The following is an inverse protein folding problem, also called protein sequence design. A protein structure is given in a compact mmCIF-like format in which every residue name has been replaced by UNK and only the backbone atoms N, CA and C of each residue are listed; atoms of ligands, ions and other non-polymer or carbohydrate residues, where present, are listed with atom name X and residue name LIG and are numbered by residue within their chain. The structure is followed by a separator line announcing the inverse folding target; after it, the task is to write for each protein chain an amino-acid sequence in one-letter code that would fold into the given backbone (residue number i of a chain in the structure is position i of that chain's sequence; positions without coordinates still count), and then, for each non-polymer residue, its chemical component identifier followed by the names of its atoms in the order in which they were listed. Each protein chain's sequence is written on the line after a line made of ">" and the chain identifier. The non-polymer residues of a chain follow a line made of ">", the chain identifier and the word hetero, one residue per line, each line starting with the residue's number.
data_IF_390459898065
#
_entry.id   IF_390459898065
#
_cell.length_a   1.000
_cell.length_b   1.000
_cell.length_c   1.000
_cell.angle_alpha   90.00
_cell.angle_beta   90.00
_cell.angle_gamma   90.00
#
_symmetry.space_group_name_H-M   'P 1'
#
loop_
_entity.id
_entity.type
_entity.pdbx_description
1 polymer ?
#
# COMPACT_ATOMS: atom_id res chain seq x y z
N UNK A 1 5.61 31.60 24.45
CA UNK A 1 4.61 29.92 23.30
C UNK A 1 4.21 30.31 21.97
N UNK A 2 4.69 30.19 21.07
CA UNK A 2 4.39 30.86 19.41
C UNK A 2 3.33 29.69 18.94
N UNK A 3 2.19 29.80 19.42
CA UNK A 3 1.34 29.30 18.09
C UNK A 3 1.11 29.45 16.50
N UNK A 4 2.11 28.22 16.39
CA UNK A 4 2.13 28.15 14.61
C UNK A 4 0.59 28.19 13.96
N UNK A 5 0.17 29.68 13.38
CA UNK A 5 -0.68 29.21 13.07
C UNK A 5 -0.88 28.36 11.52
N UNK A 6 -1.83 27.53 11.66
CA UNK A 6 -2.27 26.44 10.03
C UNK A 6 -1.99 26.91 8.93
N UNK A 7 -1.03 26.76 8.43
CA UNK A 7 -0.25 26.76 7.01
C UNK A 7 -2.17 27.05 6.02
N UNK A 8 -3.51 26.20 6.45
CA UNK A 8 -4.09 26.33 5.20
C UNK A 8 -5.49 25.97 6.09
N UNK A 9 -6.50 26.61 6.45
CA UNK A 9 -7.84 26.55 7.10
C UNK A 9 -8.59 25.15 7.01
N UNK A 10 -9.17 25.01 5.43
CA UNK A 10 -9.89 24.32 4.82
C UNK A 10 -8.93 23.18 3.65
N UNK A 11 -9.31 22.25 3.44
CA UNK A 11 -9.24 21.38 1.86
C UNK A 11 -9.27 21.97 0.75
N UNK A 12 -10.20 23.05 0.93
CA UNK A 12 -10.22 23.73 -0.50
C UNK A 12 -9.29 25.16 -0.13
N UNK A 13 -9.42 25.22 0.42
CA UNK A 13 -7.79 26.37 0.45
C UNK A 13 -6.37 25.87 0.07
N UNK A 14 -6.18 24.77 0.53
CA UNK A 14 -5.03 23.86 -0.28
C UNK A 14 -4.98 23.56 -1.67
N UNK A 15 -6.09 23.32 -2.00
CA UNK A 15 -6.43 22.77 -3.56
C UNK A 15 -5.95 23.96 -4.20
N UNK A 16 -7.06 25.81 -3.64
CA UNK A 16 -6.71 26.59 -4.34
C UNK A 16 -5.41 27.47 -4.40
N UNK A 17 -4.79 27.57 -2.86
CA UNK A 17 -3.57 27.89 -2.83
C UNK A 17 -2.65 27.23 -3.94
N UNK A 18 -2.10 25.78 -3.86
CA UNK A 18 -1.69 24.71 -4.56
C UNK A 18 -1.66 25.12 -6.27
N UNK A 19 -2.94 25.48 -6.62
CA UNK A 19 -3.47 25.36 -7.83
C UNK A 19 -2.75 27.01 -8.15
N UNK A 20 -3.02 27.72 -7.39
CA UNK A 20 -2.21 29.51 -7.51
C UNK A 20 -0.83 29.66 -7.36
N UNK A 21 -0.37 28.56 -6.71
CA UNK A 21 1.34 28.25 -6.16
C UNK A 21 1.95 28.14 -7.40
N UNK A 22 1.73 26.71 -7.49
CA UNK A 22 2.42 25.46 -8.38
C UNK A 22 1.02 25.28 -9.22
N UNK A 23 0.09 25.80 -9.84
CA UNK A 23 -0.54 25.26 -11.08
C UNK A 23 -0.94 23.97 -11.26
N UNK A 24 -1.91 23.50 -12.32
CA UNK A 24 -2.83 22.25 -12.30
C UNK A 24 -1.72 20.94 -12.07
N UNK A 25 -0.36 21.23 -12.51
CA UNK A 25 0.55 19.97 -12.79
C UNK A 25 1.05 19.66 -11.31
N UNK A 26 1.18 20.20 -10.21
CA UNK A 26 1.16 20.09 -8.95
C UNK A 26 0.42 19.05 -8.19
N UNK A 27 -1.42 18.88 -8.91
CA UNK A 27 -2.10 18.01 -8.37
C UNK A 27 -1.92 16.24 -8.55
N UNK A 28 -0.86 16.55 -9.86
CA UNK A 28 -0.46 14.88 -10.22
C UNK A 28 0.84 14.45 -10.06
N UNK A 29 1.84 15.52 -8.87
CA UNK A 29 2.98 15.20 -8.15
C UNK A 29 2.72 13.96 -7.69
N UNK A 30 3.87 12.95 -7.80
CA UNK A 30 4.03 11.56 -7.62
C UNK A 30 3.33 10.27 -8.17
N UNK A 31 2.21 10.80 -9.76
CA UNK A 31 1.42 9.96 -9.97
C UNK A 31 2.22 8.85 -10.92
N UNK A 32 3.12 9.53 -11.18
CA UNK A 32 4.16 8.72 -12.22
C UNK A 32 5.04 7.75 -11.34
N UNK A 33 5.62 7.91 -10.61
CA UNK A 33 6.34 6.99 -10.05
C UNK A 33 5.35 5.92 -8.91
N UNK A 34 4.41 6.29 -8.86
CA UNK A 34 3.63 5.39 -8.27
C UNK A 34 2.44 4.46 -9.27
N UNK A 35 2.61 4.71 -10.53
CA UNK A 35 2.58 3.90 -12.03
C UNK A 35 3.59 3.16 -11.41
N UNK A 36 4.70 3.89 -11.81
CA UNK A 36 5.94 2.83 -11.67
C UNK A 36 6.25 1.49 -10.81
N UNK A 37 5.76 2.37 -9.70
CA UNK A 37 6.09 0.84 -8.56
C UNK A 37 5.01 0.22 -8.45
N UNK A 38 3.85 0.27 -9.61
CA UNK A 38 2.87 -1.16 -9.72
C UNK A 38 3.61 -2.29 -9.90
N UNK A 39 4.19 -2.45 -11.03
CA UNK A 39 4.93 -3.04 -11.77
C UNK A 39 5.98 -4.11 -11.45
N UNK A 40 7.10 -3.59 -10.47
CA UNK A 40 7.40 -4.36 -9.46
C UNK A 40 6.92 -5.00 -8.44
N UNK A 41 5.93 -4.10 -7.38
CA UNK A 41 5.18 -4.69 -6.40
C UNK A 41 4.53 -6.36 -7.01
N UNK A 42 3.83 -5.97 -8.53
CA UNK A 42 2.65 -6.83 -8.70
C UNK A 42 3.69 -7.91 -9.65
N UNK A 43 4.96 -7.55 -9.92
CA UNK A 43 5.72 -8.92 -10.53
C UNK A 43 6.38 -9.86 -9.24
N UNK A 44 7.12 -8.99 -8.20
CA UNK A 44 7.68 -9.65 -7.27
C UNK A 44 6.65 -10.58 -6.53
N UNK A 45 5.48 -9.59 -6.41
CA UNK A 45 4.59 -10.26 -5.37
C UNK A 45 3.92 -11.88 -5.75
N UNK A 46 3.48 -11.81 -6.98
CA UNK A 46 2.93 -12.73 -7.84
C UNK A 46 4.04 -13.50 -8.35
N UNK A 47 5.41 -13.56 -8.52
CA UNK A 47 6.42 -14.70 -8.65
C UNK A 47 6.57 -15.35 -7.33
N UNK A 48 6.75 -14.83 -6.40
CA UNK A 48 7.12 -14.78 -5.25
C UNK A 48 5.36 -15.92 -4.42
N UNK A 49 4.75 -15.33 -4.25
CA UNK A 49 3.11 -16.07 -4.03
C UNK A 49 3.42 -17.84 -4.62
N UNK A 50 3.59 -17.59 -6.78
CA UNK A 50 3.56 -18.92 -7.52
C UNK A 50 4.47 -19.76 -7.01
N UNK A 51 5.57 -19.40 -6.74
CA UNK A 51 6.76 -20.12 -6.41
C UNK A 51 6.83 -20.67 -5.10
N UNK A 52 6.31 -19.67 -3.95
CA UNK A 52 5.93 -20.27 -2.70
C UNK A 52 4.89 -21.42 -2.47
N UNK A 53 3.69 -21.14 -3.50
CA UNK A 53 3.01 -22.58 -3.73
C UNK A 53 2.83 -23.25 -4.29
N UNK A 54 3.67 -23.19 -5.30
CA UNK A 54 4.22 -24.62 -5.88
C UNK A 54 5.09 -25.58 -5.13
N UNK A 55 6.11 -24.68 -4.54
CA UNK A 55 7.08 -25.28 -3.53
C UNK A 55 6.65 -26.43 -2.61
N UNK A 56 5.21 -25.32 -2.03
CA UNK A 56 4.59 -26.06 -0.60
C UNK A 56 3.69 -27.36 -0.92
N UNK A 57 3.06 -27.16 -2.48
CA UNK A 57 2.12 -27.96 -2.96
C UNK A 57 2.83 -29.22 -3.52
N UNK A 58 4.25 -29.31 -3.67
CA UNK A 58 5.28 -29.89 -4.73
C UNK A 58 5.95 -31.07 -3.11
N UNK A 59 5.92 -30.20 -1.80
CA UNK A 59 6.48 -30.67 -0.82
C UNK A 59 4.94 -31.83 0.17
N UNK A 60 4.08 -31.31 -0.20
CA UNK A 60 2.53 -32.12 0.50
C UNK A 60 2.33 -33.61 -1.25
N UNK A 61 3.25 -35.02 0.47
CA UNK A 61 2.46 -36.02 -0.55
C UNK A 61 0.85 -36.28 0.16
N UNK A 62 -0.24 -35.89 -0.05
CA UNK A 62 -1.64 -36.82 0.11
C UNK A 62 -1.36 -37.84 0.70
N UNK A 63 -1.87 -38.93 1.56
CA UNK A 63 -2.18 -40.32 1.76
C UNK A 63 -2.56 -40.74 0.57
N UNK A 64 -3.22 -40.01 -0.33
CA UNK A 64 -3.78 -40.73 -1.80
C UNK A 64 -2.57 -40.50 -3.15
N UNK A 65 -1.61 -39.93 -2.48
CA UNK A 65 -0.46 -39.99 -3.16
C UNK A 65 -0.31 -38.65 -4.72
N UNK A 66 -1.51 -38.22 -4.54
CA UNK A 66 -1.61 -37.09 -5.71
C UNK A 66 -1.40 -35.79 -4.74
N UNK A 67 -0.61 -34.74 -5.12
CA UNK A 67 -0.35 -33.35 -4.59
C UNK A 67 -1.61 -32.99 -4.73
N UNK A 68 -1.83 -32.05 -3.26
CA UNK A 68 -3.07 -31.19 -3.20
C UNK A 68 -3.00 -30.06 -4.42
N UNK A 69 -4.28 -30.23 -4.93
CA UNK A 69 -4.44 -28.49 -6.20
C UNK A 69 -4.48 -27.41 -5.50
N UNK A 70 -4.67 -27.15 -4.00
CA UNK A 70 -5.24 -26.01 -3.64
C UNK A 70 -4.48 -26.38 -2.29
N UNK A 71 -3.71 -24.98 -1.73
CA UNK A 71 -3.12 -24.13 -0.24
C UNK A 71 -4.26 -24.30 0.67
N UNK A 72 -3.78 -25.27 1.99
CA UNK A 72 -4.68 -24.81 2.94
C UNK A 72 -4.69 -23.06 3.37
N UNK A 73 -5.80 -23.14 4.01
CA UNK A 73 -6.10 -21.09 4.06
C UNK A 73 -4.91 -20.57 5.00
N UNK A 74 -4.62 -21.16 5.80
CA UNK A 74 -3.38 -20.76 6.92
C UNK A 74 -1.91 -20.37 5.99
N UNK A 75 -1.83 -21.74 5.09
CA UNK A 75 -0.45 -21.78 4.27
C UNK A 75 -0.59 -20.75 2.99
N UNK A 76 -1.98 -20.72 2.29
CA UNK A 76 -2.26 -19.14 1.78
C UNK A 76 -1.73 -18.44 2.28
N UNK A 77 -2.66 -17.37 3.18
CA UNK A 77 -2.25 -16.75 4.10
C UNK A 77 -0.77 -16.39 3.93
N UNK A 78 0.46 -17.36 4.80
CA UNK A 78 1.42 -16.93 4.79
C UNK A 78 2.05 -16.58 3.55
N UNK A 79 2.02 -17.13 2.40
CA UNK A 79 2.66 -17.18 1.23
C UNK A 79 1.96 -15.52 0.63
N UNK A 80 0.63 -15.24 0.85
CA UNK A 80 0.29 -13.81 0.23
C UNK A 80 1.24 -13.00 1.06
N UNK A 81 1.28 -13.45 2.65
CA UNK A 81 2.05 -12.27 3.31
C UNK A 81 3.29 -12.12 3.09
N UNK A 82 4.03 -13.32 2.78
CA UNK A 82 5.41 -12.63 2.70
C UNK A 82 5.69 -12.32 1.30
N UNK A 83 4.82 -12.99 -0.13
CA UNK A 83 4.71 -11.91 -1.11
C UNK A 83 4.47 -10.33 -1.02
N UNK A 84 3.45 -10.04 -0.07
CA UNK A 84 3.43 -8.78 -0.12
C UNK A 84 4.71 -8.16 0.35
N UNK A 85 5.10 -8.54 1.40
CA UNK A 85 6.22 -7.96 2.17
C UNK A 85 7.44 -7.84 1.02
N UNK A 86 7.88 -9.14 0.45
CA UNK A 86 9.01 -8.66 -0.68
C UNK A 86 8.46 -7.96 -2.12
N UNK A 87 7.31 -8.14 -2.70
CA UNK A 87 6.87 -7.07 -3.29
C UNK A 87 6.55 -5.26 -2.58
N UNK A 88 6.66 -5.73 -1.35
CA UNK A 88 6.37 -3.96 -0.74
C UNK A 88 8.10 -3.32 -0.97
N UNK A 89 8.71 -4.41 -0.09
CA UNK A 89 10.21 -4.21 -0.07
C UNK A 89 11.05 -3.50 -1.50
N UNK A 90 10.39 -4.21 -2.98
CA UNK A 90 10.88 -4.02 -3.92
C UNK A 90 10.49 -2.76 -4.60
N UNK A 91 9.54 -2.72 -4.50
CA UNK A 91 8.95 -1.37 -4.73
C UNK A 91 8.99 -0.05 -3.71
N UNK A 92 9.34 -0.22 -2.61
CA UNK A 92 9.06 1.03 -2.05
C UNK A 92 10.59 2.01 -1.91
N UNK A 93 11.25 1.77 -2.40
CA UNK A 93 12.16 3.01 -3.39
C UNK A 93 11.23 3.98 -3.98
N UNK A 94 10.50 3.32 -4.59
CA UNK A 94 9.43 4.46 -5.83
C UNK A 94 8.80 4.85 -4.81
N UNK A 95 7.99 4.45 -4.16
CA UNK A 95 7.20 4.71 -2.55
C UNK A 95 7.79 6.07 -2.19
N UNK A 96 8.60 5.65 -1.78
CA UNK A 96 9.95 6.99 -1.54
C UNK A 96 9.70 8.03 -1.82
N UNK A 97 10.20 7.66 -3.37
CA UNK A 97 10.14 9.12 -4.60
C UNK A 97 8.76 9.83 -4.34
N UNK A 98 7.79 8.75 -4.90
CA UNK A 98 6.56 9.46 -4.55
C UNK A 98 5.91 10.36 -3.62
N UNK A 99 6.16 10.10 -2.56
CA UNK A 99 6.52 10.20 -0.78
C UNK A 99 6.90 11.82 -0.84
N UNK A 100 8.21 11.84 -1.39
CA UNK A 100 8.63 13.11 -1.67
C UNK A 100 8.32 14.04 -2.67
N UNK A 101 7.90 13.59 -3.94
CA UNK A 101 7.32 14.39 -4.57
C UNK A 101 5.96 15.24 -4.12
N UNK A 102 5.32 14.37 -3.38
CA UNK A 102 4.18 14.60 -3.15
C UNK A 102 3.75 15.97 -2.04
N UNK A 103 4.63 15.77 -1.18
CA UNK A 103 5.31 16.60 0.08
C UNK A 103 6.41 17.51 -0.28
N UNK A 104 7.05 17.37 -1.71
CA UNK A 104 7.46 18.75 -2.17
C UNK A 104 7.45 20.36 -1.91
N UNK A 105 5.95 20.71 -2.24
CA UNK A 105 4.85 22.02 -2.31
C UNK A 105 5.27 22.53 -0.83
N UNK A 106 5.39 21.25 0.58
CA UNK A 106 5.19 21.73 1.90
C UNK A 106 6.36 21.75 2.44
N UNK A 107 7.05 20.77 2.28
CA UNK A 107 8.41 20.77 2.61
C UNK A 107 9.60 21.61 2.34
N UNK A 108 9.20 22.77 1.36
CA UNK A 108 10.15 23.56 0.14
C UNK A 108 11.07 22.81 -0.66
N UNK A 109 10.97 22.05 -0.92
CA UNK A 109 12.41 21.20 -1.58
C UNK A 109 11.32 20.95 -3.11
N UNK A 110 11.70 21.93 -3.99
CA UNK A 110 11.17 21.59 -5.84
C UNK A 110 11.89 21.14 -6.23
N UNK A 111 13.32 20.68 -5.87
CA UNK A 111 14.18 19.50 -6.58
C UNK A 111 13.63 17.95 -6.51
N UNK A 112 12.66 18.00 -5.94
CA UNK A 112 12.28 17.06 -5.87
C UNK A 112 10.99 16.17 -6.93
N UNK A 113 10.93 17.45 -7.49
CA UNK A 113 9.51 17.72 -8.17
C UNK A 113 9.96 17.43 -9.92
N UNK A 114 11.28 17.44 -10.27
CA UNK A 114 11.65 17.48 -11.51
C UNK A 114 11.84 15.87 -12.20
N UNK A 115 12.38 14.75 -11.60
CA UNK A 115 11.99 14.25 -12.14
C UNK A 115 12.36 12.42 -11.34
N UNK A 116 11.84 11.32 -11.76
CA UNK A 116 11.82 10.14 -10.31
C UNK A 116 13.38 9.98 -10.50
N UNK A 117 13.78 9.93 -10.90
CA UNK A 117 15.49 9.66 -10.96
C UNK A 117 16.51 10.85 -10.36
N UNK A 118 16.13 11.99 -10.39
CA UNK A 118 16.45 12.82 -9.94
C UNK A 118 16.44 12.99 -7.99
N UNK A 119 15.44 12.90 -8.10
CA UNK A 119 14.75 12.21 -6.76
C UNK A 119 15.32 11.18 -5.64
N UNK A 120 15.19 10.09 -6.14
CA UNK A 120 15.56 9.26 -6.13
C UNK A 120 17.23 9.04 -5.50
N UNK A 121 18.00 9.97 -6.87
CA UNK A 121 20.09 9.96 -6.32
C UNK A 121 20.21 10.97 -5.50
N UNK A 122 18.80 12.23 -5.53
CA UNK A 122 19.78 13.82 -4.13
C UNK A 122 19.06 12.52 -2.81
N UNK A 123 17.69 11.43 -2.60
CA UNK A 123 17.40 11.01 -1.70
C UNK A 123 18.50 9.87 -1.01
N UNK A 124 18.95 9.43 -2.25
CA UNK A 124 20.16 8.29 -2.01
C UNK A 124 21.64 9.00 -1.54
N UNK A 125 22.02 10.19 -2.39
CA UNK A 125 22.75 11.23 -1.92
C UNK A 125 22.92 11.47 -0.47
N UNK A 126 21.83 12.42 0.38
CA UNK A 126 21.67 13.00 1.44
C UNK A 126 21.17 11.51 2.90
N UNK A 127 20.56 10.80 2.44
CA UNK A 127 20.03 10.15 3.79
C UNK A 127 20.51 8.83 3.28
N UNK A 128 20.92 7.97 1.93
CA UNK A 128 21.55 6.97 2.37
C UNK A 128 20.39 5.93 1.57
N UNK A 129 20.99 4.69 1.14
CA UNK A 129 19.70 3.52 1.00
C UNK A 129 18.82 3.43 2.06
N UNK A 130 19.16 2.20 3.18
CA UNK A 130 18.50 2.21 4.56
C UNK A 130 17.54 3.51 5.12
N UNK A 131 18.45 4.39 5.46
CA UNK A 131 17.56 5.58 5.73
C UNK A 131 16.89 6.78 5.40
N UNK A 132 17.20 6.69 3.65
CA UNK A 132 16.25 7.43 2.52
C UNK A 132 15.28 6.66 2.15
N UNK A 133 15.93 5.74 1.47
CA UNK A 133 15.08 5.14 0.22
C UNK A 133 14.24 3.63 1.40
N UNK A 134 14.52 3.51 2.28
CA UNK A 134 14.10 2.08 2.87
C UNK A 134 13.26 2.33 4.08
N UNK A 135 13.61 3.57 4.25
CA UNK A 135 13.28 4.56 5.73
C UNK A 135 11.42 4.10 6.02
N UNK A 136 11.14 3.48 7.16
CA UNK A 136 10.01 3.50 7.58
C UNK A 136 9.47 2.09 7.15
N UNK A 137 9.96 1.72 5.81
CA UNK A 137 9.03 0.41 5.29
C UNK A 137 8.77 -1.07 6.69
N UNK A 138 9.41 -0.92 7.61
CA UNK A 138 9.03 -1.29 8.88
C UNK A 138 7.38 -1.36 8.94
N UNK A 139 7.20 0.49 9.03
CA UNK A 139 5.62 0.60 9.26
C UNK A 139 4.75 0.16 8.27
N UNK A 140 4.89 0.17 6.85
CA UNK A 140 4.37 -0.35 5.95
C UNK A 140 3.78 -1.64 6.06
N UNK A 141 4.83 -2.57 6.38
CA UNK A 141 4.73 -4.07 6.57
C UNK A 141 3.23 -4.42 7.68
N UNK A 142 3.55 -3.70 8.71
CA UNK A 142 2.60 -3.41 10.00
C UNK A 142 1.32 -2.78 9.79
N UNK A 143 1.11 -1.73 9.02
CA UNK A 143 0.02 -0.81 8.83
C UNK A 143 -1.21 -2.57 7.82
N UNK A 144 -0.60 -2.78 7.18
CA UNK A 144 -1.28 -3.46 5.98
C UNK A 144 -2.23 -4.82 6.63
N UNK A 145 -1.84 -5.56 7.53
CA UNK A 145 -2.60 -6.57 8.37
C UNK A 145 -3.78 -5.81 9.21
N UNK A 146 -2.89 -5.20 9.69
CA UNK A 146 -4.08 -3.76 10.56
C UNK A 146 -5.22 -3.76 9.73
N UNK A 147 -5.10 -2.78 8.95
CA UNK A 147 -6.15 -2.66 8.09
C UNK A 147 -6.78 -3.55 7.44
N UNK A 148 -6.33 -4.38 7.01
CA UNK A 148 -6.88 -5.42 6.58
C UNK A 148 -8.25 -6.38 7.80
N UNK A 149 -7.31 -6.23 9.01
CA UNK A 149 -8.15 -7.14 9.87
C UNK A 149 -9.35 -6.29 10.07
N UNK A 150 -9.53 -5.02 10.54
CA UNK A 150 -10.04 -4.02 10.91
C UNK A 150 -11.00 -4.25 9.97
N UNK A 151 -10.93 -3.87 8.81
CA UNK A 151 -12.09 -3.95 7.23
C UNK A 151 -12.88 -5.28 7.30
N UNK A 152 -11.98 -6.87 7.19
CA UNK A 152 -12.62 -7.51 7.20
C UNK A 152 -13.70 -7.89 8.82
N UNK A 153 -13.51 -7.54 9.76
CA UNK A 153 -14.10 -7.48 10.69
C UNK A 153 -15.54 -6.73 10.39
N UNK A 154 -15.06 -5.80 10.01
CA UNK A 154 -16.52 -4.61 9.75
C UNK A 154 -17.03 -5.05 8.67
N UNK A 155 -16.42 -5.75 7.74
CA UNK A 155 -17.39 -6.50 6.96
C UNK A 155 -18.12 -7.49 7.22
N UNK A 156 -17.60 -8.30 8.13
CA UNK A 156 -18.30 -9.42 8.08
C UNK A 156 -19.14 -8.92 9.07
N UNK A 157 -19.23 -8.10 10.43
CA UNK A 157 -20.24 -7.08 11.16
C UNK A 157 -21.42 -6.80 10.23
N UNK A 158 -20.94 -5.94 9.04
CA UNK A 158 -22.30 -5.70 8.11
C UNK A 158 -23.05 -6.89 7.40
N UNK A 159 -21.98 -8.19 6.91
CA UNK A 159 -22.76 -9.01 6.44
C UNK A 159 -23.95 -9.50 7.46
N UNK A 160 -23.40 -9.84 8.67
CA UNK A 160 -24.03 -10.07 9.67
C UNK A 160 -25.31 -9.71 9.87
N UNK A 161 -25.04 -8.16 10.16
CA UNK A 161 -26.46 -7.86 10.37
C UNK A 161 -27.63 -7.65 9.09
N UNK A 162 -26.88 -7.64 7.94
CA UNK A 162 -27.90 -7.87 6.60
C UNK A 162 -28.26 -9.00 6.58
N UNK A 163 -27.89 -10.08 6.63
CA UNK A 163 -28.96 -11.40 7.12
C UNK A 163 -29.53 -11.60 8.10
N UNK A 164 -29.48 -10.94 9.27
CA UNK A 164 -30.52 -10.80 10.49
C UNK A 164 -31.82 -9.94 9.61
N UNK A 165 -31.48 -8.71 9.05
CA UNK A 165 -32.49 -8.11 8.21
C UNK A 165 -33.52 -8.54 7.27
N UNK A 166 -32.47 -9.07 6.61
CA UNK A 166 -33.10 -10.33 5.86
C UNK A 166 -34.15 -11.39 6.28
N UNK A 167 -33.52 -11.74 7.06
CA UNK A 167 -34.52 -13.00 8.12
C UNK A 167 -35.54 -12.42 8.99
N UNK A 168 -35.99 -10.84 9.34
CA UNK A 168 -36.80 -10.24 9.37
C UNK A 168 -37.90 -9.98 8.94
N UNK A 169 -37.79 -9.47 7.75
CA UNK A 169 -38.02 -9.16 6.58
C UNK A 169 -39.28 -10.10 5.91
N UNK A 170 -38.81 -11.60 5.89
CA UNK A 170 -39.01 -12.83 5.13
C UNK A 170 -39.82 -13.60 6.22
N UNK A 171 -40.15 -12.95 7.27
CA UNK A 171 -41.03 -13.88 8.30
C UNK A 171 -42.47 -13.47 8.42
N UNK A 172 -43.25 -14.25 7.91
CA UNK A 172 -45.10 -13.83 7.06
C UNK A 172 -45.93 -13.12 8.31
N UNK A 173 -46.05 -12.41 8.04
CA UNK A 173 -46.92 -11.43 9.15
C UNK A 173 -48.59 -12.45 9.07
N UNK A 174 -48.08 -12.98 10.15
CA UNK A 174 -49.90 -13.69 10.94
C UNK A 174 -50.93 -12.88 11.01
#
# INVERSE_FOLDING_TARGET
>A
MYFVLPRYANLIDVVRMTYREEGLRSLYRGFTPALAGILPYSGIAFYTFETLKEWRIRKRIMPDGQPPKKLRPVENLFCGALAGVLGQTASYPLDIVRRRMQTAGVTGHPEYTQSILSTMKIVYQHEGLFRGLYKGVTMNWIKGPIAAGVSFTTFHQLQHLYSLWQNLEERPTT
#
